data_IF_849456037228
#
_entry.id   IF_849456037228
#
_cell.length_a   1.000
_cell.length_b   1.000
_cell.length_c   1.000
_cell.angle_alpha   90.00
_cell.angle_beta   90.00
_cell.angle_gamma   90.00
#
_symmetry.space_group_name_H-M   'P 1'
#
loop_
_entity.id
_entity.type
_entity.pdbx_description
1 polymer ?
#
# COMPACT_ATOMS: atom_id res chain seq x y z
N UNK A 1 -22.49 -1.31 31.10
CA UNK A 1 -20.83 -1.98 30.98
C UNK A 1 -19.88 -0.96 31.25
N UNK A 2 -18.91 -0.79 31.92
CA UNK A 2 -18.23 0.71 31.78
C UNK A 2 -17.32 0.17 30.25
N UNK A 3 -17.05 1.98 29.84
CA UNK A 3 -16.68 1.47 28.82
C UNK A 3 -14.93 1.37 28.55
N UNK A 4 -14.14 1.40 29.92
CA UNK A 4 -13.02 0.79 29.71
C UNK A 4 -13.07 -1.17 29.62
N UNK A 5 -14.32 -1.29 29.72
CA UNK A 5 -14.11 -3.09 29.58
C UNK A 5 -13.85 -4.00 28.08
N UNK A 6 -14.61 -2.60 27.02
CA UNK A 6 -14.69 -2.91 25.45
C UNK A 6 -13.40 -2.38 25.02
N UNK A 7 -12.48 -3.28 24.46
CA UNK A 7 -11.17 -2.68 23.55
C UNK A 7 -11.68 -3.44 22.22
N UNK A 8 -10.63 -2.72 21.38
CA UNK A 8 -10.49 -3.03 19.66
C UNK A 8 -9.49 -2.79 19.15
N UNK A 9 -8.43 -3.62 18.46
CA UNK A 9 -7.76 -3.68 18.03
C UNK A 9 -8.26 -3.79 16.11
N UNK A 10 -7.88 -2.92 15.37
CA UNK A 10 -8.46 -3.05 14.03
C UNK A 10 -7.29 -3.07 13.10
N UNK A 11 -7.33 -3.21 11.95
CA UNK A 11 -6.29 -3.54 10.58
C UNK A 11 -7.14 -2.80 9.59
N UNK A 12 -6.91 -1.97 8.97
CA UNK A 12 -7.34 -1.28 7.97
C UNK A 12 -7.02 -2.26 6.47
N UNK A 13 -7.85 -2.41 5.75
CA UNK A 13 -7.51 -2.93 4.50
C UNK A 13 -7.88 -2.24 3.50
N UNK A 14 -6.82 -1.57 2.51
CA UNK A 14 -7.64 -0.15 1.73
C UNK A 14 -7.89 -1.08 0.28
N UNK A 15 -7.23 -2.35 -0.17
CA UNK A 15 -7.59 -2.84 -1.29
C UNK A 15 -8.91 -3.67 -1.29
N UNK A 16 -9.40 -3.48 -0.12
CA UNK A 16 -11.13 -4.52 -0.03
C UNK A 16 -12.29 -4.26 0.02
N UNK A 17 -13.35 -3.83 -0.98
CA UNK A 17 -14.42 -3.43 -1.86
C UNK A 17 -15.50 -3.18 -0.08
N UNK A 18 -14.89 -4.86 0.12
CA UNK A 18 -16.56 -5.26 1.32
C UNK A 18 -16.25 -4.91 2.28
N UNK A 19 -14.66 -5.46 3.19
CA UNK A 19 -13.96 -5.85 4.02
C UNK A 19 -13.16 -4.40 4.83
N UNK A 20 -13.59 -3.27 4.96
CA UNK A 20 -12.68 -2.17 5.53
C UNK A 20 -11.53 -2.56 6.65
N UNK A 21 -11.78 -3.16 7.13
CA UNK A 21 -10.84 -3.56 8.33
C UNK A 21 -11.45 -5.00 9.35
N UNK A 22 -10.47 -5.70 9.54
CA UNK A 22 -10.19 -6.55 10.28
C UNK A 22 -9.57 -6.53 11.55
N UNK A 23 -10.23 -7.40 12.44
CA UNK A 23 -9.90 -7.15 13.96
C UNK A 23 -10.02 -8.05 14.88
N UNK A 24 -9.73 -7.36 16.09
CA UNK A 24 -10.26 -8.06 17.58
C UNK A 24 -10.61 -7.02 18.36
N UNK A 25 -12.10 -8.06 19.30
CA UNK A 25 -12.80 -7.09 20.43
C UNK A 25 -12.16 -8.03 21.79
N UNK A 26 -11.61 -6.95 22.64
CA UNK A 26 -11.80 -8.09 23.78
C UNK A 26 -12.92 -7.23 24.73
N UNK A 27 -13.62 -8.18 25.50
CA UNK A 27 -14.44 -7.81 26.41
C UNK A 27 -14.14 -7.94 28.01
N UNK A 28 -14.22 -6.93 28.57
CA UNK A 28 -14.02 -7.37 30.39
C UNK A 28 -12.31 -7.72 31.09
N UNK A 29 -11.49 -7.79 29.70
CA UNK A 29 -10.21 -8.12 29.81
C UNK A 29 -9.80 -9.88 29.98
N UNK A 30 -11.05 -10.87 30.01
CA UNK A 30 -11.75 -11.90 29.78
C UNK A 30 -11.66 -12.16 28.47
N UNK A 31 -12.41 -12.26 27.59
CA UNK A 31 -12.55 -12.54 26.66
C UNK A 31 -11.78 -11.86 25.46
N UNK A 32 -11.67 -12.72 24.29
CA UNK A 32 -11.24 -12.06 22.80
C UNK A 32 -11.95 -12.91 21.60
N UNK A 33 -12.69 -11.47 20.80
CA UNK A 33 -13.51 -11.94 19.90
C UNK A 33 -12.14 -11.61 18.38
N UNK A 34 -12.08 -12.99 17.88
CA UNK A 34 -11.43 -12.78 16.78
C UNK A 34 -12.06 -12.74 15.73
N UNK A 35 -11.60 -12.32 14.95
CA UNK A 35 -11.96 -11.65 13.13
C UNK A 35 -12.57 -10.89 13.48
N UNK A 36 -13.44 -9.79 13.80
CA UNK A 36 -14.26 -8.84 13.83
C UNK A 36 -14.41 -8.12 12.60
N UNK A 37 -15.05 -8.16 11.78
CA UNK A 37 -14.58 -7.47 10.64
C UNK A 37 -15.67 -5.85 10.71
N UNK A 38 -14.93 -4.85 9.87
CA UNK A 38 -15.46 -3.36 9.74
C UNK A 38 -15.91 -3.77 8.14
N UNK A 39 -17.31 -4.08 7.69
CA UNK A 39 -17.93 -3.94 6.74
C UNK A 39 -18.59 -2.84 5.46
N UNK A 40 -18.60 -2.67 4.77
CA UNK A 40 -19.76 -2.03 3.88
C UNK A 40 -20.37 -2.51 3.25
N UNK A 41 -21.97 -1.84 3.89
CA UNK A 41 -23.15 -2.54 3.22
C UNK A 41 -23.41 -2.29 1.93
N UNK A 42 -24.55 -2.83 1.16
CA UNK A 42 -25.11 -2.60 -0.28
C UNK A 42 -25.61 -1.43 0.00
N UNK A 43 -26.32 -0.70 1.01
CA UNK A 43 -26.55 0.67 1.48
C UNK A 43 -25.37 2.38 1.35
N UNK A 44 -24.17 1.01 1.33
CA UNK A 44 -22.87 2.05 1.47
C UNK A 44 -22.85 2.61 2.82
N UNK A 45 -23.64 2.10 3.61
CA UNK A 45 -23.08 2.16 5.31
C UNK A 45 -22.31 1.50 5.75
N UNK A 46 -21.59 1.39 6.62
CA UNK A 46 -20.61 0.64 7.36
C UNK A 46 -21.09 -0.06 8.75
N UNK A 47 -21.00 -1.43 9.08
CA UNK A 47 -21.46 -2.18 9.82
C UNK A 47 -20.31 -3.35 10.62
N UNK A 48 -20.41 -3.17 11.54
CA UNK A 48 -19.85 -4.74 12.51
C UNK A 48 -20.04 -6.05 12.34
N UNK A 49 -19.70 -6.82 11.73
CA UNK A 49 -19.55 -8.29 11.56
C UNK A 49 -18.82 -9.06 12.74
N UNK A 50 -19.71 -9.97 13.14
CA UNK A 50 -18.90 -11.15 14.23
C UNK A 50 -19.11 -12.59 13.55
N UNK A 51 -17.69 -12.77 13.66
CA UNK A 51 -17.10 -14.53 13.17
C UNK A 51 -18.65 -15.31 13.08
N UNK A 52 -18.52 -16.03 11.94
CA UNK A 52 -19.39 -17.13 11.59
C UNK A 52 -18.82 -17.67 11.11
N UNK A 53 -20.12 -19.19 10.67
CA UNK A 53 -19.79 -19.98 9.48
C UNK A 53 -20.96 -20.12 8.70
N UNK A 54 -20.71 -20.78 7.26
CA UNK A 54 -21.49 -20.91 6.52
C UNK A 54 -22.33 -22.57 6.73
N UNK A 55 -23.26 -22.70 7.61
CA UNK A 55 -23.99 -23.60 7.45
C UNK A 55 -24.99 -24.15 6.06
N UNK A 56 -25.69 -25.29 6.49
CA UNK A 56 -26.80 -26.11 5.62
C UNK A 56 -27.91 -24.91 5.42
N UNK A 57 -28.23 -24.16 6.27
CA UNK A 57 -29.11 -23.07 6.36
C UNK A 57 -28.73 -21.80 5.99
N UNK A 58 -27.53 -22.04 5.58
CA UNK A 58 -26.88 -20.17 5.23
C UNK A 58 -25.90 -19.83 6.27
N UNK A 59 -25.67 -18.67 6.08
CA UNK A 59 -24.80 -18.00 7.19
C UNK A 59 -24.90 -17.98 8.97
N UNK A 60 -24.33 -18.48 9.73
CA UNK A 60 -24.86 -18.65 11.36
C UNK A 60 -23.62 -17.69 11.97
N UNK A 61 -23.93 -16.91 12.70
CA UNK A 61 -22.80 -15.93 13.51
C UNK A 61 -22.63 -17.32 15.14
N UNK A 62 -21.47 -17.08 15.06
CA UNK A 62 -20.84 -17.74 16.23
C UNK A 62 -20.88 -17.11 17.59
N UNK A 63 -20.73 -15.52 17.30
CA UNK A 63 -21.03 -14.68 18.37
C UNK A 63 -21.76 -13.52 17.48
N UNK A 64 -22.79 -13.41 19.00
CA UNK A 64 -23.96 -12.06 19.27
C UNK A 64 -23.81 -11.25 20.07
N UNK A 65 -24.21 -9.95 20.13
CA UNK A 65 -24.74 -8.98 21.16
C UNK A 65 -25.65 -9.51 21.33
N UNK A 66 -26.02 -9.34 22.93
CA UNK A 66 -27.32 -9.86 23.33
C UNK A 66 -28.25 -8.87 23.29
N UNK A 67 -27.47 -7.64 23.58
CA UNK A 67 -28.53 -6.29 23.29
C UNK A 67 -28.08 -5.38 22.35
N UNK A 68 -28.98 -4.39 22.27
CA UNK A 68 -28.66 -3.35 20.71
C UNK A 68 -27.34 -2.54 21.75
N UNK A 69 -27.91 -2.16 23.16
CA UNK A 69 -26.62 -0.96 22.98
C UNK A 69 -25.50 -1.83 23.43
N UNK A 70 -24.90 -3.12 23.90
CA UNK A 70 -23.68 -3.46 23.57
C UNK A 70 -23.04 -3.80 22.25
N UNK A 71 -24.25 -3.92 21.25
CA UNK A 71 -24.17 -4.18 19.86
C UNK A 71 -23.58 -2.34 19.27
N UNK A 72 -23.75 -1.34 20.13
CA UNK A 72 -23.62 -0.15 19.55
C UNK A 72 -21.99 0.24 20.45
N UNK A 73 -22.05 -0.06 21.43
CA UNK A 73 -20.73 -0.06 22.25
C UNK A 73 -19.68 -0.30 21.31
N UNK A 74 -19.64 -2.02 21.29
CA UNK A 74 -18.77 -2.31 20.45
C UNK A 74 -18.32 -1.98 18.95
N UNK A 75 -19.03 -1.69 18.33
CA UNK A 75 -19.59 -0.44 17.25
C UNK A 75 -18.64 0.22 17.46
N UNK A 76 -18.67 1.21 18.28
CA UNK A 76 -18.25 2.52 18.29
C UNK A 76 -16.47 2.33 18.99
N UNK A 77 -16.54 0.94 19.31
CA UNK A 77 -15.18 0.76 19.85
C UNK A 77 -14.01 0.30 18.89
N UNK A 78 -15.13 -0.45 17.90
CA UNK A 78 -14.20 -0.92 16.51
C UNK A 78 -13.73 0.69 15.90
N UNK A 79 -15.35 1.19 15.65
CA UNK A 79 -14.77 2.35 14.49
C UNK A 79 -14.02 3.66 15.29
N UNK A 80 -13.35 3.81 16.22
CA UNK A 80 -12.28 4.56 16.61
C UNK A 80 -11.22 3.80 16.86
N UNK A 81 -10.67 2.44 16.95
CA UNK A 81 -9.69 1.75 16.43
C UNK A 81 -9.56 1.65 15.03
N UNK A 82 -10.43 1.83 14.18
CA UNK A 82 -10.34 1.60 12.63
C UNK A 82 -9.79 3.36 12.60
N UNK A 83 -9.98 4.61 13.31
CA UNK A 83 -9.88 5.18 12.75
C UNK A 83 -8.42 5.62 13.37
N UNK A 84 -8.34 5.33 14.84
CA UNK A 84 -6.83 5.46 15.56
C UNK A 84 -5.61 4.26 13.92
N UNK A 85 -5.71 3.20 13.41
CA UNK A 85 -5.01 2.55 12.77
C UNK A 85 -4.95 3.53 11.43
N UNK A 86 -5.54 3.73 11.13
CA UNK A 86 -5.86 5.29 9.52
C UNK A 86 -4.62 5.98 10.07
N UNK A 87 -4.56 6.44 11.33
CA UNK A 87 -3.73 6.93 11.87
C UNK A 87 -2.09 7.05 12.09
N UNK A 88 -2.33 5.78 12.57
CA UNK A 88 -0.70 5.65 12.40
C UNK A 88 -0.20 5.42 11.66
N UNK A 89 1.59 5.98 11.68
CA UNK A 89 2.23 6.09 11.02
C UNK A 89 2.03 7.54 10.10
N UNK A 90 0.89 8.22 10.37
CA UNK A 90 1.03 9.65 10.01
C UNK A 90 1.50 10.83 11.02
N UNK A 91 3.00 10.74 11.19
CA UNK A 91 3.63 11.71 11.78
C UNK A 91 5.35 11.55 11.06
N UNK A 92 5.29 11.04 10.06
CA UNK A 92 6.52 10.74 9.91
C UNK A 92 6.49 12.04 8.79
N UNK A 93 7.91 13.27 8.43
CA UNK A 93 7.79 14.10 7.58
C UNK A 93 8.85 13.71 6.68
N UNK A 94 8.50 14.04 5.32
CA UNK A 94 9.29 13.91 4.22
C UNK A 94 10.67 14.45 4.47
N UNK A 95 11.19 15.06 5.03
CA UNK A 95 12.54 15.78 5.55
C UNK A 95 13.47 14.38 6.08
N UNK A 96 12.41 13.73 6.81
CA UNK A 96 13.35 12.65 7.80
C UNK A 96 13.35 11.09 6.74
N UNK A 97 12.91 11.32 5.11
CA UNK A 97 12.58 10.06 4.64
C UNK A 97 13.75 10.33 3.14
N UNK A 98 14.63 9.32 3.05
CA UNK A 98 15.07 9.47 1.67
C UNK A 98 14.48 7.85 0.51
N UNK A 99 14.45 9.03 -0.46
CA UNK A 99 13.63 7.65 -1.70
C UNK A 99 14.96 7.60 -2.83
N UNK A 100 15.24 6.62 -3.24
CA UNK A 100 15.74 6.80 -4.58
C UNK A 100 15.18 5.38 -5.40
N UNK A 101 14.89 5.62 -6.55
CA UNK A 101 14.48 4.80 -7.51
C UNK A 101 14.87 4.53 -9.08
N UNK A 102 15.02 3.36 -9.11
CA UNK A 102 15.62 3.11 -10.55
C UNK A 102 14.25 2.59 -11.24
N UNK A 103 14.21 3.26 -12.60
CA UNK A 103 13.08 2.68 -13.23
C UNK A 103 13.53 1.78 -13.95
N UNK A 104 12.65 0.50 -14.58
CA UNK A 104 12.52 -0.69 -15.15
C UNK A 104 11.84 -0.29 -16.68
N UNK A 105 12.60 -1.05 -17.69
CA UNK A 105 11.46 -0.65 -18.83
C UNK A 105 12.02 -2.24 -19.12
N UNK A 106 10.83 -2.52 -19.68
CA UNK A 106 10.80 -3.37 -20.63
C UNK A 106 10.16 -4.97 -19.82
N UNK A 107 9.92 -4.73 -18.68
CA UNK A 107 9.72 -6.06 -17.00
C UNK A 107 8.32 -6.22 -17.06
N UNK A 108 7.43 -6.89 -18.22
CA UNK A 108 6.35 -7.10 -17.65
C UNK A 108 5.35 -6.15 -17.24
N UNK A 109 5.03 -6.46 -15.63
CA UNK A 109 4.62 -5.29 -14.67
C UNK A 109 5.18 -4.10 -13.60
N UNK A 110 6.80 -4.34 -13.84
CA UNK A 110 7.91 -4.00 -13.33
C UNK A 110 8.04 -2.89 -13.41
N UNK A 111 7.61 -1.59 -12.90
CA UNK A 111 8.10 -0.47 -13.45
C UNK A 111 9.32 0.74 -12.58
N UNK A 112 9.98 -0.19 -11.79
CA UNK A 112 11.03 0.38 -10.83
C UNK A 112 11.28 -0.14 -9.87
N UNK A 113 12.74 -0.15 -9.22
CA UNK A 113 12.97 -0.76 -7.87
C UNK A 113 13.06 0.46 -7.06
N UNK A 114 12.28 0.46 -6.09
CA UNK A 114 12.97 1.94 -5.14
C UNK A 114 13.91 0.98 -3.65
N UNK A 115 14.74 2.39 -3.22
CA UNK A 115 15.63 2.26 -1.75
C UNK A 115 14.42 2.89 -0.96
N UNK A 116 14.25 2.93 0.31
CA UNK A 116 13.62 4.17 0.90
C UNK A 116 15.00 3.64 2.41
N UNK A 117 15.47 4.81 2.87
CA UNK A 117 15.86 5.32 3.67
C UNK A 117 15.12 6.15 4.96
N UNK A 118 15.23 5.66 5.82
CA UNK A 118 14.55 6.67 6.76
C UNK A 118 14.76 6.20 8.24
N UNK A 119 14.60 7.09 9.17
CA UNK A 119 15.13 6.51 11.06
C UNK A 119 16.85 5.58 10.85
N UNK A 120 17.57 5.95 9.85
CA UNK A 120 18.98 5.12 10.28
C UNK A 120 18.72 3.87 9.26
N UNK A 121 17.59 3.61 8.94
CA UNK A 121 17.38 1.83 7.77
C UNK A 121 17.75 2.24 6.93
N UNK A 122 17.97 1.42 5.88
CA UNK A 122 17.32 1.08 4.62
C UNK A 122 17.15 0.14 4.02
N UNK A 123 16.06 0.01 3.51
CA UNK A 123 14.79 -0.88 2.65
C UNK A 123 15.32 -1.06 1.45
N UNK A 124 15.58 -1.57 1.12
CA UNK A 124 16.19 -2.01 -0.55
C UNK A 124 14.79 -3.07 -1.28
N UNK A 125 14.92 -3.25 -2.34
CA UNK A 125 13.80 -4.37 -3.15
C UNK A 125 12.57 -3.60 -2.66
N UNK A 126 12.59 -2.58 -2.84
CA UNK A 126 10.78 -2.10 -2.63
C UNK A 126 10.79 -2.11 -4.46
N UNK A 127 9.48 -2.87 -4.79
CA UNK A 127 8.62 -2.66 -6.04
C UNK A 127 7.72 -1.91 -6.56
N UNK A 128 7.74 -1.09 -7.62
CA UNK A 128 6.63 -0.23 -8.53
C UNK A 128 6.07 -1.19 -9.23
N UNK A 129 4.98 -1.41 -9.40
CA UNK A 129 4.50 -2.22 -10.31
C UNK A 129 3.02 -1.79 -10.79
N UNK A 130 2.44 -1.97 -12.28
CA UNK A 130 1.89 -1.57 -12.63
C UNK A 130 0.28 -2.67 -12.56
N UNK A 131 -1.15 -1.87 -12.03
CA UNK A 131 -2.18 -2.50 -11.66
C UNK A 131 -2.67 -3.69 -13.02
N UNK A 132 -2.76 -4.57 -12.85
CA UNK A 132 -3.21 -5.42 -13.45
C UNK A 132 -5.15 -5.28 -13.92
N UNK A 133 -5.35 -4.86 -15.10
CA UNK A 133 -6.19 -4.56 -15.31
C UNK A 133 -6.87 -2.87 -15.22
N UNK A 134 -6.23 -2.30 -14.73
CA UNK A 134 -6.82 -0.67 -14.04
C UNK A 134 -5.61 0.14 -14.17
N UNK A 135 -5.64 0.97 -15.12
CA UNK A 135 -4.77 2.38 -15.44
C UNK A 135 -4.05 2.38 -13.34
N UNK A 136 -2.57 2.87 -13.35
CA UNK A 136 -2.18 2.97 -11.72
C UNK A 136 -0.96 2.12 -11.73
N UNK A 137 0.01 2.63 -10.55
CA UNK A 137 1.02 2.04 -10.35
C UNK A 137 0.92 1.71 -8.66
N UNK A 138 1.22 0.63 -7.97
CA UNK A 138 1.02 0.73 -6.79
C UNK A 138 2.33 0.09 -5.97
N UNK A 139 2.86 -0.05 -4.89
CA UNK A 139 3.84 -0.28 -3.88
C UNK A 139 3.82 -1.65 -3.17
N UNK A 140 4.83 -2.63 -4.10
CA UNK A 140 4.62 -3.57 -3.04
C UNK A 140 6.13 -3.45 -2.02
N UNK A 141 6.17 -3.61 -1.12
CA UNK A 141 7.14 -4.52 0.03
C UNK A 141 7.57 -5.35 -0.50
N UNK A 142 9.50 -5.08 0.30
CA UNK A 142 10.45 -6.40 -0.07
C UNK A 142 9.66 -7.60 0.88
N UNK A 143 9.85 -8.73 -0.20
CA UNK A 143 9.60 -9.75 0.36
C UNK A 143 10.54 -11.21 0.20
N UNK A 144 10.69 -12.66 1.00
CA UNK A 144 11.66 -13.35 0.89
C UNK A 144 10.71 -14.48 0.98
N UNK A 145 11.46 -15.54 0.15
CA UNK A 145 10.95 -17.08 0.37
C UNK A 145 11.52 -17.81 1.55
N UNK A 146 10.20 -18.63 2.00
CA UNK A 146 10.82 -19.05 3.15
C UNK A 146 10.16 -20.31 3.18
N UNK A 147 10.87 -21.68 3.29
CA UNK A 147 10.36 -22.80 3.52
C UNK A 147 9.14 -23.72 4.21
N UNK A 148 7.48 -23.17 3.61
CA UNK A 148 6.62 -23.42 4.41
C UNK A 148 6.14 -24.99 4.42
N UNK A 149 5.47 -25.03 5.38
CA UNK A 149 4.67 -26.91 5.00
C UNK A 149 4.11 -27.56 4.32
N UNK A 150 3.48 -26.63 3.52
CA UNK A 150 2.87 -26.10 2.13
C UNK A 150 4.23 -26.45 1.06
N UNK A 151 5.54 -26.15 1.21
CA UNK A 151 6.22 -25.11 -0.03
C UNK A 151 6.68 -24.14 0.26
N UNK A 152 7.28 -23.48 -1.13
CA UNK A 152 8.09 -22.08 -0.76
C UNK A 152 6.71 -21.07 -0.40
N UNK A 153 6.86 -20.41 0.74
CA UNK A 153 5.60 -19.32 1.21
C UNK A 153 6.58 -18.08 0.63
N UNK A 154 6.02 -16.72 0.24
CA UNK A 154 6.43 -15.36 0.78
C UNK A 154 5.96 -15.07 1.79
N UNK A 155 7.14 -14.40 2.55
CA UNK A 155 7.01 -13.18 3.47
C UNK A 155 7.61 -12.36 3.62
N UNK A 156 6.18 -10.92 4.12
CA UNK A 156 6.89 -10.09 3.97
C UNK A 156 8.21 -9.68 4.75
N UNK A 157 9.42 -9.59 4.32
CA UNK A 157 10.53 -8.62 5.27
C UNK A 157 10.16 -7.46 6.09
N UNK A 158 9.93 -6.67 5.03
CA UNK A 158 8.70 -5.35 5.91
C UNK A 158 7.28 -4.85 5.68
N UNK A 159 6.70 -3.87 6.69
CA UNK A 159 5.66 -4.16 6.58
C UNK A 159 4.98 -3.10 6.97
N UNK A 160 4.22 -1.79 6.73
CA UNK A 160 3.81 -0.83 6.91
C UNK A 160 2.76 -1.20 8.12
N UNK A 161 3.11 -0.49 9.88
CA UNK A 161 1.92 -0.95 10.76
C UNK A 161 0.85 -0.85 10.49
N UNK A 162 0.23 -0.28 9.58
CA UNK A 162 -1.46 0.65 9.54
C UNK A 162 -1.36 0.92 7.66
N UNK A 163 -2.58 0.95 7.52
CA UNK A 163 -2.96 1.59 6.02
C UNK A 163 -2.43 3.23 5.89
N UNK A 164 -2.56 3.89 6.73
CA UNK A 164 -2.08 5.00 6.82
C UNK A 164 -0.81 5.30 6.69
N UNK A 165 0.10 4.61 6.97
CA UNK A 165 1.23 4.34 6.62
C UNK A 165 2.00 3.63 5.39
N UNK A 166 1.08 2.87 5.31
CA UNK A 166 1.50 2.15 3.73
C UNK A 166 0.93 3.09 2.39
N UNK A 167 -0.30 3.82 2.66
CA UNK A 167 -0.37 5.13 1.75
C UNK A 167 0.63 6.32 1.49
N UNK A 168 1.21 6.59 2.58
CA UNK A 168 2.24 7.79 2.92
C UNK A 168 3.66 7.22 2.08
N UNK A 169 4.12 6.03 2.43
CA UNK A 169 5.04 5.66 1.99
C UNK A 169 4.99 5.44 0.49
N UNK A 170 3.75 4.77 0.17
CA UNK A 170 3.01 4.53 -1.26
C UNK A 170 3.16 6.01 -2.08
N UNK A 171 2.90 6.90 -1.50
CA UNK A 171 2.73 8.63 -2.28
C UNK A 171 4.74 9.18 -2.20
N UNK A 172 5.43 9.10 -1.47
CA UNK A 172 6.73 9.50 -1.29
C UNK A 172 7.98 8.52 -2.30
N UNK A 173 7.18 7.05 -2.55
CA UNK A 173 7.71 6.06 -3.79
C UNK A 173 7.16 6.83 -4.60
N UNK A 174 6.19 6.80 -4.96
CA UNK A 174 5.71 7.16 -6.78
C UNK A 174 5.95 8.28 -6.98
N UNK A 175 6.12 9.61 -6.25
CA UNK A 175 6.32 10.87 -6.35
C UNK A 175 8.00 10.59 -6.87
N UNK A 176 8.31 10.10 -6.07
CA UNK A 176 10.00 10.09 -6.17
C UNK A 176 9.83 9.06 -7.96
N UNK A 177 9.28 8.16 -7.95
CA UNK A 177 9.66 7.44 -9.56
C UNK A 177 9.32 8.30 -10.60
N UNK A 178 7.99 9.56 -10.25
CA UNK A 178 7.58 10.09 -11.55
C UNK A 178 8.73 11.52 -11.53
N UNK A 179 8.46 12.18 -10.87
CA UNK A 179 10.04 12.59 -10.52
C UNK A 179 11.60 11.95 -11.65
N UNK A 180 11.83 11.08 -11.42
CA UNK A 180 12.62 9.95 -12.08
C UNK A 180 12.78 9.95 -13.42
N UNK A 181 11.47 9.55 -13.89
CA UNK A 181 11.14 9.18 -14.85
C UNK A 181 11.07 10.14 -16.21
N UNK A 182 10.68 11.69 -15.30
CA UNK A 182 10.53 12.95 -15.69
C UNK A 182 11.56 13.31 -16.19
N UNK A 183 12.92 13.03 -15.22
CA UNK A 183 14.10 13.60 -15.96
C UNK A 183 15.08 12.60 -16.48
N UNK A 184 14.32 11.64 -16.78
CA UNK A 184 14.95 10.55 -17.86
C UNK A 184 14.58 11.25 -19.10
N UNK A 185 13.14 11.31 -19.46
CA UNK A 185 12.29 12.08 -20.53
C UNK A 185 13.36 13.35 -20.78
N UNK A 186 13.51 13.96 -20.75
CA UNK A 186 14.22 15.72 -20.56
C UNK A 186 15.84 15.25 -20.68
N UNK A 187 16.66 14.09 -20.31
CA UNK A 187 18.02 13.74 -20.93
C UNK A 187 17.82 13.02 -22.36
N UNK A 188 16.70 12.47 -22.70
CA UNK A 188 17.04 11.59 -23.79
C UNK A 188 16.13 12.82 -24.71
N UNK A 189 15.34 14.29 -24.57
CA UNK A 189 15.32 14.89 -25.40
C UNK A 189 16.10 15.74 -25.58
N UNK A 190 17.15 16.30 -24.68
CA UNK A 190 18.27 17.04 -24.85
C UNK A 190 19.71 16.41 -25.81
N UNK A 191 19.37 14.81 -25.83
CA UNK A 191 20.68 13.90 -26.11
C UNK A 191 20.04 14.25 -28.00
N UNK A 192 19.09 13.74 -28.27
CA UNK A 192 18.40 13.73 -29.40
C UNK A 192 18.57 15.23 -30.15
N UNK A 193 18.28 16.36 -29.51
CA UNK A 193 18.23 17.97 -29.62
C UNK A 193 20.35 18.17 -30.23
N UNK A 194 21.19 17.68 -29.51
CA UNK A 194 22.38 17.61 -29.09
C UNK A 194 22.74 16.70 -30.68
N UNK A 195 22.31 15.41 -30.88
CA UNK A 195 22.92 14.85 -32.01
C UNK A 195 22.39 15.14 -33.65
N UNK A 196 20.86 15.67 -33.34
CA UNK A 196 20.66 16.48 -34.89
C UNK A 196 21.73 17.53 -34.97
N UNK A 197 21.86 18.40 -34.35
CA UNK A 197 22.98 19.73 -34.36
C UNK A 197 23.88 19.28 -34.54
N UNK A 198 24.85 18.03 -34.20
CA UNK A 198 25.75 17.59 -34.80
C UNK A 198 25.65 17.46 -36.32
N UNK A 199 24.92 16.36 -36.50
CA UNK A 199 24.49 15.65 -37.87
C UNK A 199 24.61 16.85 -38.44
N UNK A 200 23.92 17.79 -38.51
CA UNK A 200 23.66 19.50 -39.68
C UNK A 200 24.75 20.01 -40.04
N UNK A 201 25.54 20.00 -38.46
CA UNK A 201 26.96 20.71 -38.27
C UNK A 201 27.95 20.05 -39.59
N UNK A 202 27.90 18.75 -39.25
CA UNK A 202 28.84 17.75 -40.53
C UNK A 202 28.56 17.95 -41.75
N UNK A 203 27.07 17.76 -42.21
CA UNK A 203 26.77 17.95 -43.47
C UNK A 203 27.09 19.13 -44.32
N UNK A 204 27.05 20.24 -42.69
CA UNK A 204 27.69 22.01 -43.70
C UNK A 204 28.66 22.16 -43.88
N UNK A 205 29.85 21.37 -42.77
CA UNK A 205 30.83 21.26 -43.42
C UNK A 205 31.45 20.71 -44.59
N UNK A 206 30.72 19.43 -44.91
CA UNK A 206 30.88 18.83 -46.08
C UNK A 206 30.63 19.53 -47.25
N UNK A 207 29.43 19.83 -47.48
CA UNK A 207 29.24 20.79 -48.37
C UNK A 207 30.20 22.02 -48.70
N UNK A 208 31.13 22.82 -47.54
CA UNK A 208 31.88 23.35 -47.77
C UNK A 208 32.92 23.42 -47.87
N UNK A 209 33.53 21.86 -48.09
CA UNK A 209 34.89 21.40 -48.83
C UNK A 209 34.51 20.42 -49.84
N UNK A 210 33.56 20.45 -50.58
CA UNK A 210 33.65 19.99 -52.16
C UNK A 210 34.47 21.04 -52.90
N UNK A 211 36.02 20.72 -53.31
CA UNK A 211 35.87 21.53 -55.12
C UNK A 211 35.55 21.59 -56.10
N UNK A 212 35.59 22.68 -56.58
CA UNK A 212 35.16 22.80 -57.77
C UNK A 212 35.77 21.83 -58.90
#
# INVERSE_FOLDING_TARGET
MDDDLIRAEMHVLPENKNVLAVGNVTVANFLVIKNVRYMKGKDGNAFVSFPGEYGSEGWRSIVSALTPELKEKITEKVFEAVKDDLRKGMGVYAEDVSVKVVPVTNDGQLRGIATLEMFGLKIGGIKILEKKGQKGLYVSMPQYKLQGKNGMEWNDAVYPISAGARWQIGEWILEAYEKEVGKNIQRYQESEVITESQSQQEQKTKLENEPD
#
